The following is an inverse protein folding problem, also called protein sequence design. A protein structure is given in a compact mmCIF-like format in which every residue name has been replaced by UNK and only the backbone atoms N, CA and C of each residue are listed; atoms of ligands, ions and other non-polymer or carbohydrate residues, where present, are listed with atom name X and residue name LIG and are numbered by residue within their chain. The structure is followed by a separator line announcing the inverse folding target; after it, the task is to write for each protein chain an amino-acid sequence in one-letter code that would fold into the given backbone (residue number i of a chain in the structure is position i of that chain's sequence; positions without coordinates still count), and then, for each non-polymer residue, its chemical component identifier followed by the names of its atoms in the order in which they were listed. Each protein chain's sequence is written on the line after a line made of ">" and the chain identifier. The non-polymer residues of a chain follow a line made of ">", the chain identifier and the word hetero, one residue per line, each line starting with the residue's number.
data_IF_384989096702
#
_entry.id   IF_384989096702
#
_cell.length_a   1.000
_cell.length_b   1.000
_cell.length_c   1.000
_cell.angle_alpha   90.00
_cell.angle_beta   90.00
_cell.angle_gamma   90.00
#
_symmetry.space_group_name_H-M   'P 1'
#
loop_
_entity.id
_entity.type
_entity.pdbx_description
1 polymer ?
#
# COMPACT_ATOMS: atom_id res chain seq x y z
N UNK A 1 26.20 -16.84 3.53
CA UNK A 1 24.92 -17.56 4.03
C UNK A 1 23.79 -16.88 3.16
N UNK A 2 23.37 -17.27 2.17
CA UNK A 2 21.86 -16.58 1.08
C UNK A 2 20.58 -16.41 1.76
N UNK A 3 19.86 -15.87 2.43
CA UNK A 3 18.82 -15.96 2.81
C UNK A 3 18.09 -16.19 1.66
N UNK A 4 17.13 -17.10 1.89
CA UNK A 4 16.02 -17.90 1.12
C UNK A 4 15.45 -16.77 0.52
N UNK A 5 15.35 -16.46 -0.74
CA UNK A 5 14.52 -15.59 -1.41
C UNK A 5 13.38 -16.17 -1.21
N UNK A 6 12.08 -15.13 -0.83
CA UNK A 6 10.87 -15.74 -0.98
C UNK A 6 10.70 -16.10 -2.01
N UNK A 7 9.59 -16.57 -2.56
CA UNK A 7 9.14 -17.35 -4.04
C UNK A 7 8.22 -15.30 -4.70
N UNK A 8 8.15 -15.44 -6.16
CA UNK A 8 8.36 -14.41 -6.53
C UNK A 8 6.66 -13.88 -6.52
N UNK A 9 6.06 -15.23 -6.74
CA UNK A 9 4.87 -14.80 -6.36
C UNK A 9 4.21 -14.26 -4.71
N UNK A 10 5.03 -14.71 -4.07
CA UNK A 10 4.75 -14.12 -2.56
C UNK A 10 4.89 -12.67 -2.06
N UNK A 11 6.29 -12.17 -2.51
CA UNK A 11 6.79 -10.95 -3.33
C UNK A 11 5.79 -10.05 -3.85
N UNK A 12 5.15 -10.55 -4.58
CA UNK A 12 3.79 -9.67 -5.54
C UNK A 12 2.75 -9.79 -4.66
N UNK A 13 2.28 -10.60 -3.98
CA UNK A 13 1.22 -10.42 -3.20
C UNK A 13 1.21 -9.44 -2.29
N UNK A 14 2.58 -9.51 -1.52
CA UNK A 14 2.63 -8.64 -0.34
C UNK A 14 2.89 -7.07 -0.72
N UNK A 15 3.18 -6.77 -2.24
CA UNK A 15 3.31 -6.18 -2.49
C UNK A 15 2.05 -5.06 -2.80
N UNK A 16 1.86 -5.95 -3.52
CA UNK A 16 -0.02 -5.92 -3.75
C UNK A 16 -1.00 -5.01 -2.61
N UNK A 17 -0.79 -6.22 -1.53
CA UNK A 17 -1.49 -6.09 0.03
C UNK A 17 -1.09 -4.72 0.28
N UNK A 18 0.30 -4.30 0.31
CA UNK A 18 0.97 -2.87 0.74
C UNK A 18 0.20 -1.98 0.03
N UNK A 19 0.04 -1.61 -1.44
CA UNK A 19 -0.39 -0.79 -1.99
C UNK A 19 -2.11 -0.84 -1.85
N UNK A 20 -2.56 -1.93 -2.19
CA UNK A 20 -4.30 -1.76 -2.20
C UNK A 20 -5.24 -1.71 -0.95
N UNK A 21 -4.17 -2.17 -0.09
CA UNK A 21 -4.88 -2.35 1.19
C UNK A 21 -4.63 -1.14 1.98
N UNK A 22 -3.25 -1.13 2.26
CA UNK A 22 -2.46 -0.46 3.60
C UNK A 22 -2.29 1.44 2.54
N UNK A 23 -1.99 1.03 1.51
CA UNK A 23 -1.23 2.46 1.46
C UNK A 23 -2.40 3.57 0.61
N UNK A 24 -3.22 2.44 -0.33
CA UNK A 24 -4.64 3.40 -0.66
C UNK A 24 -5.67 3.46 -0.04
N UNK A 25 -5.54 2.56 1.10
CA UNK A 25 -7.41 2.73 1.81
C UNK A 25 -7.01 3.08 3.53
N UNK A 26 -5.86 2.76 3.76
CA UNK A 26 -5.50 3.18 5.28
C UNK A 26 -4.36 4.13 5.60
N UNK A 27 -3.42 4.59 5.28
CA UNK A 27 -2.28 5.29 5.04
C UNK A 27 -2.71 6.75 4.61
N UNK A 28 -2.81 7.83 5.70
CA UNK A 28 -3.24 9.13 5.91
C UNK A 28 -1.89 10.15 5.24
N UNK A 29 -2.38 11.29 4.90
CA UNK A 29 -0.76 12.07 4.06
C UNK A 29 -1.39 12.85 4.51
N UNK A 30 -0.54 14.02 5.59
CA UNK A 30 -0.82 15.31 5.53
C UNK A 30 -0.60 16.31 4.67
N UNK A 31 -0.07 16.22 3.52
CA UNK A 31 -0.27 17.40 2.34
C UNK A 31 -1.53 17.01 1.52
N UNK A 32 -2.47 15.75 1.85
CA UNK A 32 -4.03 16.03 1.46
C UNK A 32 -4.46 16.02 2.63
N UNK A 33 -4.71 16.70 3.89
CA UNK A 33 -5.59 17.48 4.53
C UNK A 33 -5.67 15.70 5.70
N UNK A 34 -4.24 15.14 5.70
CA UNK A 34 -4.92 13.83 6.61
C UNK A 34 -5.78 12.60 5.85
N UNK A 35 -6.31 13.08 4.73
CA UNK A 35 -7.09 11.84 3.84
C UNK A 35 -5.85 10.69 3.49
N UNK A 36 -6.53 9.32 3.40
CA UNK A 36 -6.48 8.47 2.24
C UNK A 36 -6.56 8.78 0.78
N UNK A 37 -5.34 8.24 0.39
CA UNK A 37 -5.62 8.48 -1.11
C UNK A 37 -6.93 8.10 -1.70
N UNK A 38 -7.11 7.19 -1.17
CA UNK A 38 -8.95 6.77 -1.98
C UNK A 38 -9.92 7.53 -1.50
N UNK A 39 -9.40 7.88 -0.24
CA UNK A 39 -10.45 8.86 -0.07
C UNK A 39 -10.72 10.47 -0.37
N UNK A 40 -9.55 10.69 -0.49
CA UNK A 40 -9.22 11.77 -1.32
C UNK A 40 -10.05 11.98 -2.63
N UNK A 41 -9.88 10.83 -3.44
CA UNK A 41 -10.85 10.47 -4.82
C UNK A 41 -11.87 10.75 -4.72
N UNK A 42 -11.82 10.40 -3.96
CA UNK A 42 -13.72 10.14 -3.39
C UNK A 42 -14.22 11.63 -2.63
N UNK A 43 -13.52 12.64 -2.37
CA UNK A 43 -14.03 13.34 -2.17
C UNK A 43 -13.84 14.68 -3.12
N UNK A 44 -13.40 14.80 -4.34
CA UNK A 44 -12.94 15.45 -5.21
C UNK A 44 -12.69 14.65 -6.45
#
# INVERSE_FOLDING_TARGET
>A
MNKPTKPRAQATSAIFEYIEVFYNKIRRHSTIGYYSPSDYERVF
#
